data_IF_467141300077
#
_entry.id   IF_467141300077
#
_cell.length_a   1.000
_cell.length_b   1.000
_cell.length_c   1.000
_cell.angle_alpha   90.00
_cell.angle_beta   90.00
_cell.angle_gamma   90.00
#
_symmetry.space_group_name_H-M   'P 1'
#
loop_
_entity.id
_entity.type
_entity.pdbx_description
1 polymer ?
#
# COMPACT_ATOMS: atom_id res chain seq x y z
N UNK A 1 31.72 89.64 -18.92
CA UNK A 1 31.40 88.72 -18.31
C UNK A 1 31.57 87.87 -17.66
N UNK A 2 31.31 88.08 -16.35
CA UNK A 2 31.56 87.52 -14.80
C UNK A 2 30.46 86.90 -13.88
N UNK A 3 31.20 85.72 -13.37
CA UNK A 3 30.96 85.41 -11.89
C UNK A 3 29.40 84.42 -12.34
N UNK A 4 29.45 83.52 -11.80
CA UNK A 4 30.19 83.08 -10.48
C UNK A 4 29.61 81.54 -9.70
N UNK A 5 30.39 80.73 -9.48
CA UNK A 5 29.53 79.72 -8.33
C UNK A 5 29.75 79.62 -6.83
N UNK A 6 28.52 79.95 -6.39
CA UNK A 6 28.54 79.28 -4.73
C UNK A 6 26.89 78.81 -4.96
N UNK A 7 27.06 77.60 -4.07
CA UNK A 7 26.75 76.68 -3.27
C UNK A 7 25.20 76.47 -2.33
N UNK A 8 24.88 75.49 -1.58
CA UNK A 8 23.88 75.08 -0.94
C UNK A 8 22.48 75.01 -1.56
N UNK A 9 21.91 74.19 -1.49
CA UNK A 9 21.41 73.85 0.09
C UNK A 9 20.79 72.79 -0.08
N UNK A 10 20.43 71.77 1.19
CA UNK A 10 20.03 70.39 1.56
C UNK A 10 18.57 70.78 1.50
N UNK A 11 17.88 69.32 0.91
CA UNK A 11 16.35 69.59 1.15
C UNK A 11 16.44 67.78 1.50
N UNK A 12 15.54 67.69 2.94
CA UNK A 12 15.50 66.87 2.78
C UNK A 12 13.69 65.75 2.15
N UNK A 13 14.40 64.50 1.73
CA UNK A 13 13.53 63.55 1.65
C UNK A 13 12.79 62.59 2.37
N UNK A 14 12.07 62.54 3.20
CA UNK A 14 11.00 61.57 4.26
C UNK A 14 10.80 60.21 3.47
N UNK A 15 11.64 59.60 4.65
CA UNK A 15 11.23 57.78 3.94
C UNK A 15 9.68 57.32 4.32
N UNK A 16 9.62 57.64 3.20
CA UNK A 16 8.04 56.80 3.21
C UNK A 16 8.07 55.02 3.09
N UNK A 17 8.30 54.37 4.49
CA UNK A 17 7.98 53.26 4.56
C UNK A 17 7.04 52.50 3.56
N UNK A 18 7.46 51.83 2.72
CA UNK A 18 6.84 51.09 2.10
C UNK A 18 6.97 49.76 2.53
N UNK A 19 5.55 49.83 3.22
CA UNK A 19 5.17 47.83 4.02
C UNK A 19 4.82 47.02 2.89
N UNK A 20 6.11 46.41 2.25
CA UNK A 20 5.90 45.17 1.33
C UNK A 20 5.01 43.83 1.79
N UNK A 21 3.38 44.02 2.13
CA UNK A 21 2.69 42.96 2.92
C UNK A 21 3.19 41.80 1.64
N UNK A 22 4.27 40.89 1.52
CA UNK A 22 3.99 39.85 0.73
C UNK A 22 3.47 38.87 1.35
N UNK A 23 2.29 38.60 0.44
CA UNK A 23 1.12 37.50 1.18
C UNK A 23 1.69 36.56 0.50
N UNK A 24 2.41 35.41 1.70
CA UNK A 24 3.02 34.66 1.27
C UNK A 24 1.45 33.47 0.95
N UNK A 25 1.87 33.53 -0.54
CA UNK A 25 0.67 31.93 -1.30
C UNK A 25 1.25 30.74 -0.77
N UNK A 26 0.54 30.53 0.43
CA UNK A 26 0.69 28.71 0.70
C UNK A 26 -0.01 28.32 -0.06
N UNK A 27 0.57 27.68 -1.23
CA UNK A 27 0.25 26.41 -1.67
C UNK A 27 0.65 25.33 -1.50
N UNK A 28 -1.09 24.83 -0.40
CA UNK A 28 -1.19 23.40 -0.27
C UNK A 28 -1.11 22.51 -1.48
N UNK A 29 -0.12 22.07 -1.79
CA UNK A 29 0.12 20.91 -3.03
C UNK A 29 -0.42 19.91 -2.50
N UNK A 30 -1.90 19.57 -2.81
CA UNK A 30 -2.54 18.32 -2.40
C UNK A 30 -1.63 17.52 -3.44
N UNK A 31 -0.69 16.48 -2.54
CA UNK A 31 -0.20 15.21 -2.65
C UNK A 31 -1.28 14.47 -3.27
N UNK A 32 -1.50 14.11 -4.84
CA UNK A 32 -2.12 13.01 -5.10
C UNK A 32 -1.33 11.63 -4.68
N UNK A 33 -1.46 10.58 -3.91
CA UNK A 33 -0.94 9.67 -3.68
C UNK A 33 -1.27 8.61 -4.84
N UNK A 34 0.45 8.50 -5.57
CA UNK A 34 0.06 7.63 -6.45
C UNK A 34 -0.67 6.77 -6.28
N UNK A 35 -1.20 6.30 -7.57
CA UNK A 35 -2.03 5.11 -7.35
C UNK A 35 -0.66 3.51 -7.15
N UNK A 36 -1.01 2.61 -6.22
CA UNK A 36 -0.20 1.69 -6.13
C UNK A 36 0.32 0.76 -7.77
N UNK A 37 1.25 0.00 -8.04
CA UNK A 37 1.54 -0.89 -9.06
C UNK A 37 0.60 -1.67 -9.59
N UNK A 38 -0.19 -2.27 -8.63
CA UNK A 38 -1.10 -3.55 -8.64
C UNK A 38 -2.22 -2.79 -9.33
N UNK A 39 -2.72 -1.66 -9.01
CA UNK A 39 -3.90 -0.84 -9.47
C UNK A 39 -3.53 -0.88 -10.39
N UNK A 40 -2.62 -0.16 -11.28
CA UNK A 40 -2.19 1.03 -12.42
C UNK A 40 -1.65 -0.38 -13.21
N UNK A 41 -1.69 -1.14 -13.65
CA UNK A 41 -1.06 -2.32 -14.03
C UNK A 41 -2.75 -3.31 -14.52
N UNK A 42 -3.52 -3.23 -13.39
CA UNK A 42 -4.79 -3.68 -13.81
C UNK A 42 -5.51 -2.47 -14.78
N UNK A 43 -5.53 -1.16 -14.72
CA UNK A 43 -6.41 -0.82 -15.26
C UNK A 43 -5.56 -0.51 -16.58
N UNK A 44 -4.41 -0.49 -17.19
CA UNK A 44 -3.96 -0.66 -18.06
C UNK A 44 -3.98 -1.25 -19.27
N UNK A 45 -4.58 -2.39 -18.20
CA UNK A 45 -4.57 -3.71 -19.08
C UNK A 45 -5.89 -4.27 -19.21
N UNK A 46 -7.21 -3.58 -18.92
CA UNK A 46 -8.22 -3.35 -19.61
C UNK A 46 -9.19 -3.82 -18.00
N UNK A 47 -8.85 -4.29 -16.98
CA UNK A 47 -9.03 -4.54 -15.93
C UNK A 47 -10.33 -3.53 -15.26
N UNK A 48 -11.05 -3.24 -14.73
CA UNK A 48 -11.92 -1.65 -14.37
C UNK A 48 -12.93 -2.01 -13.68
N UNK A 49 -14.11 -3.14 -14.28
CA UNK A 49 -15.01 -3.22 -13.25
C UNK A 49 -15.07 -3.32 -11.87
N UNK A 50 -13.70 -4.06 -11.61
CA UNK A 50 -13.45 -4.58 -9.70
C UNK A 50 -12.29 -3.35 -9.57
N UNK A 51 -11.41 -2.49 -10.49
CA UNK A 51 -10.72 -1.49 -9.90
C UNK A 51 -10.91 -1.00 -8.37
N UNK A 52 -11.91 -0.64 -7.96
CA UNK A 52 -12.18 0.33 -6.96
C UNK A 52 -11.94 -0.75 -5.74
N UNK A 53 -12.71 -2.20 -6.03
CA UNK A 53 -12.31 -3.10 -4.33
C UNK A 53 -10.97 -3.50 -5.07
N UNK A 54 -10.70 -3.34 -6.01
CA UNK A 54 -8.60 -4.25 -6.19
C UNK A 54 -7.89 -3.05 -5.35
N UNK A 55 -8.53 -1.57 -5.15
CA UNK A 55 -7.75 -0.45 -5.02
C UNK A 55 -7.33 -0.25 -3.19
N UNK A 56 -8.75 -1.10 -2.79
CA UNK A 56 -8.99 -0.90 -1.20
C UNK A 56 -8.28 -1.47 -0.94
N UNK A 57 -7.90 -3.27 -1.55
CA UNK A 57 -7.23 -4.07 -0.63
C UNK A 57 -5.81 -4.05 -1.24
N UNK A 58 -5.19 -3.40 -2.33
CA UNK A 58 -3.88 -3.15 -2.16
C UNK A 58 -3.70 -2.44 -1.55
N UNK A 59 -4.07 -1.00 -1.58
CA UNK A 59 -3.20 -0.08 -0.56
C UNK A 59 -3.69 -0.70 1.22
N UNK A 60 -4.37 -1.42 1.59
CA UNK A 60 -4.09 -1.91 2.57
C UNK A 60 -3.25 -2.92 2.97
N UNK A 61 -2.73 -3.63 2.01
CA UNK A 61 -1.64 -5.14 2.06
C UNK A 61 -0.38 -4.37 1.77
N UNK A 62 -0.31 -3.65 0.63
CA UNK A 62 1.33 -3.14 0.13
C UNK A 62 1.75 -1.73 0.54
N UNK A 63 0.37 -1.16 0.81
CA UNK A 63 0.05 0.62 1.23
C UNK A 63 1.48 1.75 0.61
N UNK A 64 2.33 2.14 1.32
CA UNK A 64 3.02 2.72 0.85
C UNK A 64 5.34 1.61 0.77
N UNK A 65 4.85 0.74 1.04
CA UNK A 65 5.82 -0.19 0.87
C UNK A 65 6.61 -0.71 -0.41
N UNK A 66 7.92 -0.55 -0.44
CA UNK A 66 8.75 -0.04 -1.49
C UNK A 66 8.25 -2.24 -1.89
N UNK A 67 7.89 -1.91 -2.98
CA UNK A 67 7.44 -2.99 -3.61
C UNK A 67 7.78 -3.32 -5.21
N UNK A 68 8.04 -4.87 -6.08
CA UNK A 68 7.64 -4.77 -7.42
C UNK A 68 6.92 -5.62 -7.86
N UNK A 69 6.07 -5.64 -8.60
CA UNK A 69 4.71 -6.46 -9.27
C UNK A 69 4.80 -6.98 -10.36
N UNK A 70 4.19 -8.20 -10.28
CA UNK A 70 3.76 -8.56 -11.66
C UNK A 70 2.37 -9.40 -11.70
N UNK A 71 1.98 -9.30 -12.85
CA UNK A 71 0.23 -9.09 -12.34
C UNK A 71 0.10 -10.24 -14.05
N UNK A 72 -1.47 -11.01 -13.93
CA UNK A 72 -2.08 -12.29 -14.57
C UNK A 72 -2.87 -11.73 -14.86
N UNK A 73 -3.13 -11.99 -16.25
CA UNK A 73 -5.07 -11.61 -16.17
C UNK A 73 -5.40 -12.24 -17.28
N UNK A 74 -6.47 -12.63 -17.88
CA UNK A 74 -7.37 -13.07 -19.37
C UNK A 74 -7.02 -12.00 -20.45
N UNK A 75 -6.19 -12.01 -21.09
CA UNK A 75 -5.77 -11.13 -21.84
C UNK A 75 -7.02 -10.72 -23.10
N UNK A 76 -7.72 -11.41 -23.40
CA UNK A 76 -8.94 -11.76 -24.52
C UNK A 76 -10.54 -11.01 -23.72
N UNK A 77 -10.53 -11.38 -22.43
CA UNK A 77 -11.54 -10.45 -21.92
C UNK A 77 -11.27 -10.01 -20.38
N UNK A 78 -10.03 -9.37 -20.35
CA UNK A 78 -9.96 -8.56 -18.92
C UNK A 78 -10.46 -8.64 -18.04
N UNK A 79 -11.95 -7.99 -18.35
CA UNK A 79 -12.27 -7.42 -17.15
C UNK A 79 -13.78 -8.06 -16.51
N UNK A 80 -14.01 -9.29 -17.25
CA UNK A 80 -15.12 -10.37 -17.42
C UNK A 80 -14.24 -11.16 -16.49
N UNK A 81 -12.94 -11.46 -16.27
CA UNK A 81 -12.32 -12.50 -15.76
C UNK A 81 -11.77 -12.32 -14.03
N UNK A 82 -10.95 -13.31 -13.80
CA UNK A 82 -10.23 -12.87 -12.66
C UNK A 82 -8.70 -12.39 -12.67
N UNK A 83 -8.35 -11.25 -12.25
CA UNK A 83 -7.03 -9.89 -12.29
C UNK A 83 -6.32 -10.70 -10.86
N UNK A 84 -5.01 -11.08 -11.10
CA UNK A 84 -4.37 -11.58 -10.20
C UNK A 84 -2.81 -10.66 -10.25
N UNK A 85 -2.34 -10.56 -8.83
CA UNK A 85 -0.65 -9.93 -9.38
C UNK A 85 0.20 -10.68 -8.14
N UNK A 86 1.36 -10.90 -8.10
CA UNK A 86 2.01 -11.51 -7.44
C UNK A 86 3.21 -9.98 -7.15
N UNK A 87 3.21 -9.34 -5.64
CA UNK A 87 4.02 -8.67 -5.77
C UNK A 87 5.09 -9.28 -4.32
N UNK A 88 6.56 -8.92 -4.76
CA UNK A 88 7.43 -8.51 -4.07
C UNK A 88 7.57 -7.56 -3.03
N UNK A 89 7.37 -7.46 -1.42
CA UNK A 89 7.20 -6.72 -0.72
C UNK A 89 8.19 -6.78 -0.07
N UNK A 90 8.89 -5.65 0.55
CA UNK A 90 10.34 -5.53 0.79
C UNK A 90 10.44 -5.22 2.73
N UNK A 91 10.98 -6.28 3.41
CA UNK A 91 10.97 -5.90 4.99
C UNK A 91 12.70 -5.51 5.12
N UNK A 92 12.73 -5.27 6.05
CA UNK A 92 14.04 -5.18 6.87
C UNK A 92 14.83 -6.44 7.42
N UNK A 93 14.01 -7.33 7.48
CA UNK A 93 13.99 -8.62 8.07
C UNK A 93 13.56 -10.33 7.00
N UNK A 94 13.24 -9.62 5.64
CA UNK A 94 13.22 -10.39 4.80
C UNK A 94 12.15 -10.03 3.75
N UNK A 95 11.96 -10.48 2.42
CA UNK A 95 10.99 -10.16 1.23
C UNK A 95 9.52 -10.95 1.84
N UNK A 96 8.39 -10.36 1.50
CA UNK A 96 7.18 -11.04 1.40
C UNK A 96 6.71 -11.42 0.08
N UNK A 97 6.11 -12.15 0.04
CA UNK A 97 5.49 -12.48 -1.23
C UNK A 97 3.66 -12.29 -1.13
N UNK A 98 2.78 -11.41 -1.89
CA UNK A 98 1.75 -11.43 -1.55
C UNK A 98 1.23 -10.91 -3.20
N UNK A 99 0.17 -12.26 -2.77
CA UNK A 99 -0.80 -12.22 -4.12
C UNK A 99 -2.18 -11.28 -3.61
N UNK A 100 -2.31 -10.72 -4.64
CA UNK A 100 -3.73 -9.87 -4.84
C UNK A 100 -4.52 -10.53 -5.99
N UNK A 101 -5.94 -10.77 -5.70
CA UNK A 101 -6.82 -11.15 -6.69
C UNK A 101 -7.93 -10.40 -6.68
N UNK A 102 -8.57 -9.85 -7.89
CA UNK A 102 -10.30 -9.62 -7.81
C UNK A 102 -10.85 -9.92 -8.65
N UNK A 103 -11.69 -10.58 -8.51
CA UNK A 103 -13.06 -10.73 -9.58
C UNK A 103 -14.24 -10.62 -9.48
N UNK A 104 -14.76 -10.30 -10.35
CA UNK A 104 -16.62 -9.82 -10.24
C UNK A 104 -17.20 -11.50 -10.09
N UNK A 105 -18.69 -11.17 -9.26
CA UNK A 105 -19.13 -12.33 -8.58
C UNK A 105 -20.57 -12.03 -9.60
N UNK A 106 -21.16 -13.72 -9.73
CA UNK A 106 -22.61 -13.66 -10.37
C UNK A 106 -23.65 -12.55 -10.20
N UNK A 107 -23.64 -11.75 -9.05
CA UNK A 107 -24.44 -10.37 -8.84
C UNK A 107 -24.01 -9.03 -9.69
N UNK A 108 -22.59 -9.29 -10.28
CA UNK A 108 -21.76 -8.05 -10.64
C UNK A 108 -21.10 -7.41 -9.29
N UNK A 109 -21.00 -7.66 -8.48
CA UNK A 109 -20.09 -7.03 -7.37
C UNK A 109 -19.04 -7.86 -7.26
N UNK A 110 -17.35 -7.08 -6.76
CA UNK A 110 -16.44 -7.57 -6.44
C UNK A 110 -15.98 -7.98 -5.49
N UNK A 111 -15.48 -9.23 -5.33
CA UNK A 111 -14.62 -10.29 -4.69
C UNK A 111 -13.02 -9.63 -4.69
N UNK A 112 -12.57 -9.55 -3.50
CA UNK A 112 -11.43 -9.73 -3.43
C UNK A 112 -10.33 -10.29 -2.61
N UNK A 113 -9.25 -11.10 -2.41
CA UNK A 113 -8.42 -11.76 -1.70
C UNK A 113 -7.08 -11.64 -1.87
N UNK A 114 -6.07 -11.58 -0.59
CA UNK A 114 -4.83 -11.86 -1.15
C UNK A 114 -4.44 -12.57 -0.01
N UNK A 115 -3.25 -13.50 0.15
CA UNK A 115 -2.18 -13.86 0.53
C UNK A 115 -0.75 -13.51 0.43
N UNK A 116 -0.77 -13.45 1.69
CA UNK A 116 0.93 -13.03 2.10
C UNK A 116 1.74 -13.99 2.62
N UNK A 117 2.76 -14.62 1.76
CA UNK A 117 3.75 -15.07 2.43
C UNK A 117 5.41 -15.25 2.13
N UNK A 118 5.95 -15.09 4.13
CA UNK A 118 7.09 -15.29 3.81
C UNK A 118 7.81 -16.09 5.21
N UNK A 119 8.81 -16.05 5.37
CA UNK A 119 9.48 -16.81 6.28
C UNK A 119 10.01 -16.20 7.86
N UNK A 120 9.59 -16.81 8.78
CA UNK A 120 9.90 -15.88 10.19
C UNK A 120 11.29 -16.98 10.43
N UNK A 121 12.26 -16.24 10.77
CA UNK A 121 13.68 -17.23 11.77
C UNK A 121 13.34 -17.28 13.24
N UNK A 122 12.37 -17.91 13.26
CA UNK A 122 11.95 -18.49 14.52
C UNK A 122 10.90 -19.97 14.36
N UNK A 123 11.03 -20.87 15.27
CA UNK A 123 10.01 -21.96 15.20
C UNK A 123 8.51 -21.34 15.21
N UNK A 124 7.82 -21.89 14.60
CA UNK A 124 6.61 -21.72 14.21
C UNK A 124 5.75 -21.38 16.13
N UNK A 125 6.08 -22.85 16.49
CA UNK A 125 5.80 -22.52 17.87
C UNK A 125 5.35 -21.41 18.61
N UNK A 126 7.25 -20.88 18.29
CA UNK A 126 7.44 -19.38 18.93
C UNK A 126 6.76 -18.13 18.13
N UNK A 127 6.39 -18.61 16.87
CA UNK A 127 5.97 -17.18 16.26
C UNK A 127 4.44 -17.48 16.23
N UNK A 128 3.38 -18.51 16.82
CA UNK A 128 2.10 -18.55 17.37
C UNK A 128 2.51 -17.74 18.50
N UNK A 129 2.98 -17.93 19.70
CA UNK A 129 3.16 -17.49 20.94
C UNK A 129 3.89 -15.54 20.81
N UNK A 130 4.31 -15.48 20.13
CA UNK A 130 5.35 -14.06 20.29
C UNK A 130 4.34 -13.09 19.24
N UNK A 131 4.34 -13.53 17.92
CA UNK A 131 4.15 -12.92 16.63
C UNK A 131 2.10 -13.21 16.64
N UNK A 132 1.73 -13.81 16.82
CA UNK A 132 0.59 -14.15 15.98
C UNK A 132 -0.73 -14.51 17.11
N UNK A 133 -0.14 -13.56 18.44
CA UNK A 133 -0.86 -13.68 20.08
C UNK A 133 -2.54 -13.10 19.70
N UNK A 134 -2.91 -12.12 18.66
CA UNK A 134 -4.33 -12.02 18.78
C UNK A 134 -4.95 -13.18 18.00
N UNK A 135 -4.45 -14.53 17.25
CA UNK A 135 -5.33 -15.33 16.41
C UNK A 135 -5.14 -16.72 17.24
N UNK A 136 -6.68 -17.05 17.19
CA UNK A 136 -6.86 -18.79 17.64
C UNK A 136 -6.79 -19.72 17.38
N UNK A 137 -5.68 -20.88 17.69
CA UNK A 137 -5.77 -21.89 16.97
C UNK A 137 -7.13 -22.81 16.90
N UNK A 138 -7.07 -22.93 15.55
CA UNK A 138 -8.31 -22.94 14.61
C UNK A 138 -8.49 -24.78 14.16
N UNK A 139 -6.93 -25.44 14.24
CA UNK A 139 -6.96 -26.84 13.67
C UNK A 139 -5.72 -27.11 13.01
N UNK A 140 -5.40 -27.92 12.21
CA UNK A 140 -4.23 -28.79 11.53
C UNK A 140 -5.00 -28.57 10.35
N UNK A 141 -4.36 -28.30 8.84
CA UNK A 141 -4.49 -29.06 7.58
C UNK A 141 -3.86 -30.09 7.26
N UNK A 142 -2.66 -30.34 8.19
CA UNK A 142 -2.32 -32.13 7.83
C UNK A 142 -1.46 -31.73 8.90
N UNK A 143 -0.35 -32.80 9.59
CA UNK A 143 0.46 -32.73 10.52
C UNK A 143 1.47 -31.94 10.80
N UNK A 144 1.92 -31.39 10.33
CA UNK A 144 2.82 -30.10 10.43
C UNK A 144 2.19 -28.58 9.83
N UNK A 145 1.22 -28.65 8.94
CA UNK A 145 0.55 -26.90 9.14
C UNK A 145 -0.46 -26.53 10.58
N UNK A 146 -0.24 -25.34 11.23
CA UNK A 146 -1.27 -25.05 12.14
C UNK A 146 -2.15 -24.35 11.61
N UNK A 147 -2.94 -24.11 11.43
CA UNK A 147 -4.30 -22.91 11.59
C UNK A 147 -4.68 -22.02 12.62
N UNK A 148 -4.20 -20.61 12.20
CA UNK A 148 -4.52 -19.90 13.31
C UNK A 148 -5.39 -18.85 12.47
N UNK A 149 -6.91 -18.56 13.30
CA UNK A 149 -7.78 -17.53 12.87
C UNK A 149 -8.23 -16.23 14.04
N UNK A 150 -8.62 -15.09 13.59
CA UNK A 150 -9.35 -14.06 14.01
C UNK A 150 -10.69 -14.70 14.53
N UNK A 151 -11.60 -13.69 15.57
CA UNK A 151 -12.69 -14.22 16.20
C UNK A 151 -13.83 -14.05 14.41
N UNK A 152 -13.39 -12.56 13.86
CA UNK A 152 -14.59 -13.41 12.83
C UNK A 152 -14.37 -14.48 11.36
N UNK A 153 -13.20 -15.14 11.74
CA UNK A 153 -12.79 -16.11 10.78
C UNK A 153 -12.42 -15.52 9.02
N UNK A 154 -12.02 -13.76 9.45
CA UNK A 154 -12.19 -13.22 7.96
C UNK A 154 -11.05 -13.17 7.95
N UNK A 155 -9.89 -13.51 8.79
CA UNK A 155 -8.14 -13.79 8.88
C UNK A 155 -7.71 -15.63 8.88
N UNK A 156 -7.21 -15.64 8.13
CA UNK A 156 -6.77 -17.03 8.42
C UNK A 156 -4.91 -16.92 8.21
N UNK A 157 -4.33 -17.43 9.38
CA UNK A 157 -2.93 -17.55 9.50
C UNK A 157 -2.55 -19.24 9.28
N UNK A 158 -1.72 -19.51 8.13
CA UNK A 158 -1.16 -20.67 8.66
C UNK A 158 0.17 -21.17 8.46
N UNK A 159 0.64 -21.77 9.78
CA UNK A 159 2.09 -21.51 10.08
C UNK A 159 2.74 -23.32 10.01
N UNK A 160 3.45 -23.56 8.86
CA UNK A 160 4.20 -24.57 8.49
C UNK A 160 5.80 -24.39 8.94
N UNK A 161 6.60 -25.56 9.33
CA UNK A 161 7.67 -25.61 9.88
C UNK A 161 8.39 -25.99 8.61
N UNK A 162 9.83 -25.39 8.23
CA UNK A 162 10.51 -25.49 7.50
C UNK A 162 11.41 -26.59 8.16
N UNK A 163 11.77 -25.88 9.26
CA UNK A 163 13.00 -26.89 10.37
C UNK A 163 12.58 -26.40 11.71
N UNK A 164 13.25 -26.40 13.04
CA UNK A 164 12.83 -26.19 13.57
C UNK A 164 12.93 -24.71 14.87
N UNK A 165 14.08 -23.56 13.67
CA UNK A 165 14.21 -22.44 13.29
C UNK A 165 13.57 -21.78 12.41
N UNK A 166 12.73 -22.48 11.58
CA UNK A 166 12.55 -21.52 10.44
C UNK A 166 10.71 -21.53 10.19
N UNK A 167 9.51 -20.72 10.13
CA UNK A 167 8.38 -21.15 10.33
C UNK A 167 8.12 -20.26 8.94
N UNK A 168 7.83 -21.02 8.07
CA UNK A 168 6.72 -20.78 6.42
C UNK A 168 5.53 -20.16 7.20
N UNK A 169 5.25 -19.20 6.87
CA UNK A 169 3.80 -18.26 7.29
C UNK A 169 3.35 -17.76 5.59
N UNK A 170 1.63 -18.54 5.93
CA UNK A 170 0.57 -17.84 4.83
C UNK A 170 -0.40 -17.00 5.85
N UNK A 171 -0.34 -15.55 5.25
CA UNK A 171 -1.90 -14.98 6.05
C UNK A 171 -2.65 -15.03 4.82
N UNK A 172 -4.16 -15.07 4.87
CA UNK A 172 -4.89 -15.39 4.35
C UNK A 172 -6.10 -14.24 4.52
N UNK A 173 -6.21 -13.43 3.93
CA UNK A 173 -7.69 -12.68 4.07
C UNK A 173 -8.66 -12.67 2.75
N UNK A 174 -10.00 -12.71 2.80
CA UNK A 174 -10.79 -11.93 2.06
C UNK A 174 -12.22 -11.33 2.25
N UNK A 175 -12.18 -10.53 1.50
CA UNK A 175 -13.12 -9.24 1.69
C UNK A 175 -14.02 -9.60 0.70
N UNK A 176 -15.29 -9.63 1.24
CA UNK A 176 -16.47 -10.09 0.32
C UNK A 176 -17.42 -8.77 -0.02
N UNK A 177 -18.09 -8.77 -1.22
CA UNK A 177 -19.15 -7.52 -0.96
C UNK A 177 -20.50 -8.31 -1.09
N UNK A 178 -20.86 -8.60 0.53
CA UNK A 178 -22.53 -8.58 0.43
C UNK A 178 -23.52 -8.28 -0.16
#
# INVERSE_FOLDING_TARGET
>A
MAGIRILYDQGVVVMKKVFICLAMLTFVSAQAKSENSIVNLAKKNGFHTCLPQLKISSEFIINDKVHSTHSFWNQEDPDNSTYSSLSVKDYSDGDSHVIVAAAQTSSGKCDTFYVETFVLTKSCTVAREETFTNLKYAGQLNQNTLLLQNDSKSVNVYLTPQNDSLCLVSKKESLYQN
#
